data_IF_290156124585
#
_entry.id   IF_290156124585
#
_cell.length_a   1.000
_cell.length_b   1.000
_cell.length_c   1.000
_cell.angle_alpha   90.00
_cell.angle_beta   90.00
_cell.angle_gamma   90.00
#
_symmetry.space_group_name_H-M   'P 1'
#
loop_
_entity.id
_entity.type
_entity.pdbx_description
1 polymer ?
#
# COMPACT_ATOMS: atom_id res chain seq x y z
N UNK A 1 5.52 -3.53 3.56
CA UNK A 1 4.92 -4.88 2.18
C UNK A 1 5.89 -6.30 2.69
N UNK A 2 7.23 -5.45 2.01
CA UNK A 2 8.35 -6.49 1.81
C UNK A 2 8.77 -6.89 3.34
N UNK A 3 9.43 -5.85 4.22
CA UNK A 3 9.73 -6.17 5.35
C UNK A 3 8.99 -6.97 6.36
N UNK A 4 7.73 -6.84 6.32
CA UNK A 4 7.01 -7.96 6.81
C UNK A 4 6.50 -9.18 6.48
N UNK A 5 7.15 -9.75 5.02
CA UNK A 5 6.75 -10.75 4.89
C UNK A 5 5.49 -10.75 4.12
N UNK A 6 4.55 -9.88 3.44
CA UNK A 6 3.50 -9.42 2.93
C UNK A 6 3.05 -8.97 1.95
N UNK A 7 4.36 -8.97 1.14
CA UNK A 7 4.50 -8.36 -0.66
C UNK A 7 3.51 -9.06 -1.47
N UNK A 8 3.08 -10.75 -0.88
CA UNK A 8 2.56 -11.36 -2.17
C UNK A 8 0.88 -11.48 -1.41
N UNK A 9 0.50 -10.48 -1.03
CA UNK A 9 -0.89 -10.14 -0.46
C UNK A 9 -1.32 -8.79 -2.18
N UNK A 10 -0.45 -8.45 -2.83
CA UNK A 10 -0.78 -7.08 -3.46
C UNK A 10 -1.04 -7.95 -4.74
N UNK A 11 -0.33 -9.08 -5.50
CA UNK A 11 -0.86 -9.77 -6.78
C UNK A 11 -2.36 -10.32 -6.84
N UNK A 12 -2.96 -10.94 -5.27
CA UNK A 12 -3.77 -11.36 -4.97
C UNK A 12 -4.78 -10.42 -4.63
N UNK A 13 -5.30 -9.38 -4.33
CA UNK A 13 -6.00 -7.87 -4.60
C UNK A 13 -5.83 -7.07 -5.68
N UNK A 14 -4.77 -6.75 -6.43
CA UNK A 14 -4.08 -6.46 -7.54
C UNK A 14 -3.45 -7.15 -8.50
N UNK A 15 -4.46 -7.21 -9.64
CA UNK A 15 -3.86 -7.85 -11.09
C UNK A 15 -2.14 -7.59 -11.06
N UNK A 16 -2.03 -6.11 -11.06
CA UNK A 16 -0.36 -5.30 -11.38
C UNK A 16 -0.21 -4.64 -10.47
N UNK A 17 1.05 -3.82 -9.83
CA UNK A 17 1.77 -2.89 -9.04
C UNK A 17 2.60 -2.38 -10.03
N UNK A 18 2.42 -0.76 -10.03
CA UNK A 18 3.38 0.00 -11.13
C UNK A 18 3.81 0.86 -10.14
N UNK A 19 5.23 1.40 -9.86
CA UNK A 19 6.06 2.43 -8.99
C UNK A 19 6.76 3.40 -10.07
N UNK A 20 6.61 4.68 -9.74
CA UNK A 20 7.10 5.30 -10.52
C UNK A 20 8.94 5.28 -10.03
N UNK A 21 9.64 5.66 -11.38
CA UNK A 21 11.00 5.32 -11.69
C UNK A 21 11.98 6.23 -10.09
N UNK A 22 11.35 7.41 -9.41
CA UNK A 22 11.66 7.54 -8.48
C UNK A 22 11.84 7.16 -7.28
N UNK A 23 10.72 6.14 -6.54
CA UNK A 23 10.17 4.93 -5.72
C UNK A 23 11.36 3.90 -6.28
N UNK A 24 11.64 3.61 -7.33
CA UNK A 24 12.51 2.35 -7.80
C UNK A 24 13.77 3.19 -7.30
N UNK A 25 14.24 3.80 -7.66
CA UNK A 25 15.34 4.38 -6.87
C UNK A 25 15.93 4.67 -5.75
N UNK A 26 14.85 5.24 -4.49
CA UNK A 26 14.70 4.86 -3.47
C UNK A 26 14.81 3.53 -2.91
N UNK A 27 14.39 2.48 -3.27
CA UNK A 27 14.57 1.20 -2.84
C UNK A 27 15.07 0.53 -2.92
N UNK A 28 15.95 0.73 -4.12
CA UNK A 28 17.38 0.19 -4.36
C UNK A 28 18.88 1.21 -3.55
N UNK A 29 18.35 2.12 -3.58
CA UNK A 29 19.65 2.94 -2.68
C UNK A 29 20.08 2.44 -1.41
N UNK A 30 21.32 2.51 -1.29
CA UNK A 30 21.99 2.03 -0.41
C UNK A 30 21.48 1.80 1.11
N UNK A 31 21.02 2.86 1.58
CA UNK A 31 20.36 3.42 2.86
C UNK A 31 18.98 2.39 3.24
N UNK A 32 18.38 2.03 1.82
CA UNK A 32 17.40 0.63 2.11
C UNK A 32 18.03 -0.84 2.67
N UNK A 33 16.67 -1.65 3.69
CA UNK A 33 17.12 -2.76 3.72
C UNK A 33 17.92 -3.58 2.54
N UNK A 34 18.58 -4.30 3.39
CA UNK A 34 18.84 -5.44 2.36
C UNK A 34 17.96 -6.31 1.63
N UNK A 35 17.14 -6.94 2.27
CA UNK A 35 15.72 -7.61 1.95
C UNK A 35 15.11 -6.88 0.68
N UNK A 36 14.74 -5.84 0.70
CA UNK A 36 14.38 -4.68 -0.33
C UNK A 36 15.14 -4.82 -1.27
N UNK A 37 16.40 -4.27 -1.30
CA UNK A 37 16.94 -4.26 -2.30
C UNK A 37 17.11 -6.11 -3.19
N UNK A 38 17.45 -6.66 -2.41
CA UNK A 38 17.25 -7.80 -2.72
C UNK A 38 15.97 -8.48 -3.74
N UNK A 39 14.81 -8.44 -3.18
CA UNK A 39 13.78 -8.45 -3.54
C UNK A 39 13.65 -7.29 -5.13
N UNK A 40 13.75 -6.45 -5.45
CA UNK A 40 14.46 -5.65 -6.02
C UNK A 40 15.20 -5.63 -7.71
N UNK A 41 15.88 -6.71 -7.12
CA UNK A 41 16.89 -7.60 -7.92
C UNK A 41 16.46 -7.95 -9.12
N UNK A 42 15.06 -8.89 -8.43
CA UNK A 42 14.38 -10.28 -9.42
C UNK A 42 12.73 -9.90 -8.97
N UNK A 43 12.65 -8.84 -9.24
CA UNK A 43 10.93 -8.32 -9.17
C UNK A 43 9.91 -9.52 -10.10
N UNK A 44 8.99 -9.82 -9.57
CA UNK A 44 7.92 -10.75 -10.23
C UNK A 44 7.49 -9.95 -11.43
N UNK A 45 6.69 -10.64 -12.37
CA UNK A 45 6.31 -10.10 -13.48
C UNK A 45 5.13 -9.07 -13.36
N UNK A 46 4.02 -8.95 -12.13
CA UNK A 46 3.00 -8.28 -11.61
C UNK A 46 3.50 -7.47 -11.58
N UNK A 47 4.71 -6.78 -10.79
CA UNK A 47 5.43 -5.65 -10.81
C UNK A 47 6.13 -5.07 -11.45
N UNK A 48 5.98 -3.36 -12.00
CA UNK A 48 6.58 -2.60 -12.69
C UNK A 48 7.29 -1.70 -12.29
N UNK A 49 7.82 -1.02 -13.00
CA UNK A 49 8.37 0.42 -13.00
C UNK A 49 8.78 1.40 -13.85
N UNK A 50 7.98 2.46 -13.81
CA UNK A 50 7.18 3.24 -15.11
C UNK A 50 8.05 5.02 -14.42
N UNK A 51 8.13 5.58 -15.65
CA UNK A 51 8.17 6.85 -15.43
C UNK A 51 6.98 8.04 -15.76
N UNK A 52 6.12 8.85 -14.72
CA UNK A 52 5.10 9.78 -15.51
C UNK A 52 5.42 10.47 -16.49
N UNK A 53 4.76 10.83 -17.67
CA UNK A 53 4.94 11.84 -18.75
C UNK A 53 5.18 12.96 -18.21
N UNK A 54 4.60 13.48 -17.52
CA UNK A 54 3.92 14.62 -16.80
C UNK A 54 4.04 14.26 -15.48
N UNK A 55 4.30 15.64 -14.64
CA UNK A 55 3.90 15.91 -13.01
C UNK A 55 3.31 16.75 -12.83
N UNK A 56 2.11 15.92 -11.72
CA UNK A 56 1.27 17.41 -10.93
C UNK A 56 2.30 18.39 -10.71
N UNK A 57 1.97 19.53 -10.29
CA UNK A 57 2.74 20.49 -9.57
C UNK A 57 3.81 20.32 -8.67
N UNK A 58 5.21 20.90 -9.48
CA UNK A 58 6.43 20.73 -7.87
C UNK A 58 6.11 20.76 -7.04
N UNK A 59 5.58 22.09 -6.81
CA UNK A 59 5.87 22.91 -5.24
C UNK A 59 4.39 22.36 -4.40
N UNK A 60 3.65 21.41 -4.79
CA UNK A 60 2.74 21.19 -3.53
C UNK A 60 3.71 19.72 -2.76
N UNK A 61 4.09 19.11 -3.45
CA UNK A 61 4.87 18.06 -2.75
C UNK A 61 6.35 17.93 -2.50
N UNK A 62 6.98 17.63 -1.38
CA UNK A 62 8.22 18.02 -1.21
C UNK A 62 8.94 16.19 -1.78
N UNK A 63 8.78 15.34 -1.58
CA UNK A 63 8.88 14.34 -1.87
C UNK A 63 8.92 13.76 -3.28
N UNK A 64 9.83 13.51 -4.00
CA UNK A 64 9.58 13.47 -5.77
C UNK A 64 9.11 12.10 -5.90
N UNK A 65 9.45 11.11 -5.00
CA UNK A 65 8.29 9.77 -4.95
C UNK A 65 7.07 9.96 -4.85
N UNK A 66 6.37 10.37 -4.08
CA UNK A 66 5.02 10.89 -3.76
C UNK A 66 4.34 11.93 -5.24
N UNK A 67 4.94 12.49 -5.49
CA UNK A 67 4.59 13.42 -6.42
C UNK A 67 4.34 12.80 -7.57
N UNK A 68 5.27 11.62 -8.21
CA UNK A 68 5.48 11.13 -9.67
C UNK A 68 4.58 9.83 -8.99
N UNK A 69 4.20 9.12 -8.11
CA UNK A 69 3.49 8.24 -7.86
C UNK A 69 2.06 9.09 -7.93
N UNK A 70 1.68 10.01 -7.63
CA UNK A 70 0.04 10.59 -7.94
C UNK A 70 -0.04 10.98 -9.16
N UNK A 71 0.89 11.70 -10.16
CA UNK A 71 1.13 11.61 -11.82
C UNK A 71 0.81 10.26 -12.38
N UNK A 72 1.75 9.12 -12.11
CA UNK A 72 1.62 8.08 -12.24
C UNK A 72 -0.03 7.26 -11.86
N UNK A 73 -0.17 7.41 -10.88
CA UNK A 73 -1.68 7.19 -10.87
C UNK A 73 -2.87 7.76 -11.41
N UNK A 74 -2.23 9.08 -11.76
CA UNK A 74 -3.63 9.80 -13.23
C UNK A 74 -3.45 9.01 -14.64
N UNK A 75 -2.42 8.88 -14.70
CA UNK A 75 -1.59 9.28 -16.23
C UNK A 75 -2.28 7.14 -16.81
N UNK A 76 -1.88 6.15 -15.96
CA UNK A 76 -2.38 5.08 -15.95
C UNK A 76 -3.93 4.75 -15.46
N UNK A 77 -4.68 5.78 -14.97
CA UNK A 77 -5.82 5.82 -14.46
C UNK A 77 -6.36 4.33 -13.59
N UNK A 78 -4.63 4.24 -12.24
CA UNK A 78 -4.91 3.19 -11.28
C UNK A 78 -5.99 3.36 -10.45
N UNK A 79 -6.79 2.06 -10.05
CA UNK A 79 -7.62 1.47 -9.37
C UNK A 79 -7.62 2.13 -8.00
N UNK A 80 -6.25 2.01 -7.49
CA UNK A 80 -5.69 3.17 -6.04
C UNK A 80 -4.50 2.97 -6.30
N UNK A 81 -4.08 4.61 -5.36
CA UNK A 81 -2.71 5.05 -5.38
C UNK A 81 -2.47 4.54 -3.52
N UNK A 82 -1.12 3.04 -3.53
CA UNK A 82 -0.70 2.61 -2.13
C UNK A 82 -0.24 4.22 -1.36
N UNK A 83 -0.45 4.62 -0.62
CA UNK A 83 0.10 6.00 0.17
C UNK A 83 -0.07 6.48 1.35
N UNK A 84 0.66 6.29 2.13
CA UNK A 84 0.73 7.28 3.89
C UNK A 84 0.54 7.87 4.54
N UNK A 85 1.73 8.94 3.71
CA UNK A 85 1.78 9.76 4.07
C UNK A 85 0.44 10.89 4.05
N UNK A 86 -0.41 11.16 5.30
CA UNK A 86 -1.50 12.11 5.19
C UNK A 86 -1.72 13.35 4.30
N UNK A 87 -0.04 14.29 4.02
CA UNK A 87 -0.45 15.52 3.01
C UNK A 87 -0.53 14.87 1.87
N UNK A 88 0.06 13.97 1.58
CA UNK A 88 0.34 13.26 0.00
C UNK A 88 -1.22 13.02 -0.45
N UNK A 89 -1.90 11.84 0.56
CA UNK A 89 -3.54 11.23 0.55
C UNK A 89 -4.09 12.27 0.43
N UNK A 90 -4.32 13.31 1.04
CA UNK A 90 -5.33 14.78 0.62
C UNK A 90 -5.10 15.36 -0.69
N UNK A 91 -3.72 15.65 -1.10
CA UNK A 91 -3.31 15.80 -2.60
C UNK A 91 -4.10 15.08 -3.45
N UNK A 92 -3.78 14.00 -3.36
CA UNK A 92 -4.17 12.35 -4.33
C UNK A 92 -5.38 12.70 -4.26
N UNK A 93 -6.05 12.90 -3.19
CA UNK A 93 -7.81 12.76 -3.28
C UNK A 93 -8.27 14.04 -3.95
N UNK A 94 -7.89 15.15 -3.76
CA UNK A 94 -7.91 16.29 -4.30
C UNK A 94 -7.85 16.63 -5.91
N UNK A 95 -7.27 15.57 -6.45
CA UNK A 95 -6.90 15.13 -7.90
C UNK A 95 -7.42 14.47 -8.35
N UNK A 96 -8.48 13.78 -7.42
CA UNK A 96 -9.32 12.98 -7.80
C UNK A 96 -8.42 11.29 -8.36
N UNK A 97 -7.71 10.91 -7.44
CA UNK A 97 -6.98 9.66 -7.50
C UNK A 97 -7.33 8.98 -5.70
N UNK A 98 -8.21 7.63 -6.60
CA UNK A 98 -8.10 6.81 -5.27
C UNK A 98 -6.81 6.71 -4.12
N UNK A 99 -7.12 6.38 -3.21
CA UNK A 99 -5.90 6.35 -2.13
C UNK A 99 -6.47 5.27 -1.36
N UNK A 100 -5.54 4.00 -1.00
CA UNK A 100 -5.21 3.09 -0.22
C UNK A 100 -4.17 2.96 1.03
N UNK A 101 -4.06 3.47 2.37
CA UNK A 101 -2.93 2.78 3.25
C UNK A 101 -2.93 1.69 3.14
N UNK A 102 -1.03 1.20 3.95
CA UNK A 102 -0.86 0.03 3.96
C UNK A 102 -1.48 -0.83 5.19
N UNK A 103 -2.10 -0.26 5.98
CA UNK A 103 -3.39 -0.75 6.96
C UNK A 103 -4.83 -1.45 6.25
N UNK A 104 -4.68 -0.54 5.19
CA UNK A 104 -6.08 -0.64 4.27
C UNK A 104 -6.22 -1.98 3.30
N UNK A 105 -4.66 -1.90 2.77
CA UNK A 105 -4.39 -2.86 2.07
C UNK A 105 -4.47 -4.56 2.69
N UNK A 106 -3.63 -4.49 4.30
CA UNK A 106 -3.63 -5.68 5.03
C UNK A 106 -5.30 -6.02 5.51
N UNK A 107 -5.76 -4.78 5.91
CA UNK A 107 -7.25 -5.22 6.28
C UNK A 107 -7.80 -6.02 5.11
N UNK A 108 -8.39 -5.35 3.69
CA UNK A 108 -8.51 -6.05 2.61
C UNK A 108 -7.88 -7.32 2.81
N UNK A 109 -6.80 -7.87 2.90
CA UNK A 109 -6.71 -8.75 2.37
C UNK A 109 -6.48 -10.22 3.73
N UNK A 110 -7.08 -9.58 4.89
CA UNK A 110 -7.36 -10.46 5.82
C UNK A 110 -9.21 -10.57 5.48
N UNK A 111 -9.75 -9.50 5.05
CA UNK A 111 -11.19 -9.88 4.95
C UNK A 111 -11.76 -10.74 3.87
N UNK A 112 -10.78 -10.47 2.62
CA UNK A 112 -10.27 -11.67 1.59
C UNK A 112 -9.55 -13.16 1.98
N UNK A 113 -9.36 -13.37 3.74
CA UNK A 113 -8.77 -14.94 3.79
C UNK A 113 -7.21 -14.88 3.63
N UNK A 114 -7.04 -13.88 2.80
CA UNK A 114 -5.51 -13.90 2.49
C UNK A 114 -4.61 -13.64 4.07
N UNK A 115 -4.77 -12.90 4.73
CA UNK A 115 -4.33 -12.79 6.42
C UNK A 115 -5.05 -13.59 7.18
N UNK A 116 -4.60 -14.55 7.80
CA UNK A 116 -5.38 -15.46 8.68
C UNK A 116 -5.47 -14.64 10.13
N UNK A 117 -4.25 -14.00 10.38
CA UNK A 117 -4.15 -12.96 11.36
C UNK A 117 -3.94 -11.70 11.65
N UNK A 118 -4.65 -10.57 10.81
CA UNK A 118 -4.24 -9.16 11.16
C UNK A 118 -3.41 -8.65 11.96
N UNK A 119 -4.13 -9.08 13.35
CA UNK A 119 -3.59 -8.68 14.23
C UNK A 119 -1.79 -8.78 14.67
N UNK A 120 -1.70 -10.01 14.50
CA UNK A 120 -0.13 -10.40 14.41
C UNK A 120 0.75 -9.69 13.29
N UNK A 121 -0.03 -9.41 11.82
CA UNK A 121 0.33 -8.59 10.85
C UNK A 121 0.45 -7.05 11.13
N UNK A 122 -0.35 -6.63 12.06
CA UNK A 122 0.17 -5.19 12.34
C UNK A 122 1.13 -5.07 13.76
N UNK A 123 1.29 -6.11 14.50
CA UNK A 123 2.33 -6.13 15.08
C UNK A 123 4.03 -6.39 14.64
N UNK A 124 3.80 -7.07 13.46
CA UNK A 124 5.25 -6.96 12.33
C UNK A 124 5.42 -5.28 11.81
N UNK A 125 4.55 -4.71 11.92
CA UNK A 125 4.75 -3.29 11.24
C UNK A 125 5.25 -2.92 11.97
N UNK A 126 4.54 -2.37 13.67
CA UNK A 126 5.37 -2.06 14.89
C UNK A 126 6.99 -2.72 14.96
N UNK A 127 7.21 -3.65 14.91
CA UNK A 127 8.58 -4.27 14.52
C UNK A 127 9.18 -4.02 14.06
N UNK A 128 9.05 -3.42 12.52
CA UNK A 128 9.17 -3.09 11.41
C UNK A 128 9.76 -1.18 11.55
N UNK A 129 9.24 -0.60 12.58
CA UNK A 129 8.97 0.36 12.94
C UNK A 129 8.24 1.12 11.92
N UNK A 130 7.26 0.83 11.03
CA UNK A 130 6.32 1.43 9.95
C UNK A 130 5.52 2.56 10.48
N UNK A 131 5.75 3.75 9.81
CA UNK A 131 4.92 4.80 10.40
C UNK A 131 3.57 4.90 10.21
N UNK A 132 2.89 4.19 10.98
CA UNK A 132 1.58 4.01 10.93
C UNK A 132 1.03 4.47 12.38
N UNK A 133 -0.05 5.46 12.74
CA UNK A 133 -0.54 5.54 13.65
C UNK A 133 -1.73 4.17 14.83
N UNK A 134 -1.04 4.13 15.91
CA UNK A 134 -2.10 3.33 16.35
C UNK A 134 -3.45 3.12 16.28
N UNK A 135 -4.00 4.57 16.16
CA UNK A 135 -5.37 4.76 15.83
C UNK A 135 -5.74 4.00 14.20
N UNK A 136 -4.89 3.65 13.29
CA UNK A 136 -5.32 3.50 12.35
C UNK A 136 -5.17 2.23 12.06
N UNK A 137 -4.27 1.59 12.73
CA UNK A 137 -4.21 0.29 13.11
C UNK A 137 -5.30 -0.49 14.10
N UNK A 138 -5.64 0.31 15.14
CA UNK A 138 -7.03 -0.13 16.11
C UNK A 138 -8.55 0.00 15.12
N UNK A 139 -8.42 1.00 14.04
CA UNK A 139 -9.49 1.06 13.26
C UNK A 139 -9.50 0.19 12.12
N UNK A 140 -8.34 -0.51 11.40
CA UNK A 140 -8.37 -1.16 10.44
C UNK A 140 -8.94 -2.97 10.95
N UNK A 141 -8.58 -2.80 12.40
CA UNK A 141 -8.40 -4.41 13.34
C UNK A 141 -10.43 -4.16 13.61
N UNK A 142 -10.63 -3.08 14.19
CA UNK A 142 -11.97 -3.33 14.11
C UNK A 142 -13.06 -2.81 13.25
N UNK A 143 -12.85 -2.91 12.01
CA UNK A 143 -13.13 -2.84 10.85
C UNK A 143 -13.43 -4.32 10.39
N UNK A 144 -12.25 -4.96 10.46
CA UNK A 144 -12.02 -6.47 9.81
C UNK A 144 -13.02 -7.24 11.17
N UNK A 145 -12.64 -7.18 12.46
CA UNK A 145 -13.53 -8.00 13.55
C UNK A 145 -15.15 -7.67 12.86
N UNK A 146 -15.59 -6.38 12.60
CA UNK A 146 -17.15 -6.37 12.48
C UNK A 146 -17.31 -6.66 10.76
N UNK A 147 -17.02 -7.08 9.92
CA UNK A 147 -16.57 -7.85 9.11
C UNK A 147 -16.68 -9.25 9.00
N UNK A 148 -15.92 -9.73 9.75
CA UNK A 148 -16.13 -11.49 10.09
C UNK A 148 -17.33 -11.22 10.92
N UNK A 149 -17.90 -10.45 12.10
CA UNK A 149 -19.10 -10.76 12.24
C UNK A 149 -20.22 -10.75 11.42
N UNK A 150 -20.41 -9.91 10.64
CA UNK A 150 -21.21 -9.49 9.76
C UNK A 150 -21.63 -11.18 8.68
N UNK A 151 -20.32 -11.58 8.45
CA UNK A 151 -20.47 -12.94 7.63
C UNK A 151 -20.84 -14.05 8.06
N UNK A 152 -20.92 -14.20 9.43
CA UNK A 152 -20.96 -15.08 10.38
C UNK A 152 -22.29 -15.61 10.27
N UNK A 153 -23.35 -14.27 10.33
CA UNK A 153 -24.45 -14.08 11.02
C UNK A 153 -25.13 -13.68 9.70
N UNK A 154 -24.75 -13.85 8.52
CA UNK A 154 -25.40 -14.26 7.21
C UNK A 154 -24.78 -15.67 6.87
N UNK A 155 -24.27 -16.53 7.21
CA UNK A 155 -24.18 -17.34 7.31
C UNK A 155 -25.55 -18.67 8.35
N UNK A 156 -26.00 -17.53 8.95
CA UNK A 156 -26.63 -18.82 9.95
C UNK A 156 -28.39 -18.64 9.53
N UNK A 157 -28.74 -17.15 8.76
CA UNK A 157 -29.75 -16.95 8.36
C UNK A 157 -30.21 -17.41 7.36
N UNK A 158 -29.16 -17.85 6.47
CA UNK A 158 -29.51 -19.43 5.33
C UNK A 158 -29.53 -20.72 6.02
#
# INVERSE_FOLDING_TARGET
MIRIGQINVLPALFQSVVIPTAVGEEMTCSSTPQIVRDWMAHPPAWFSIRAPHTTVNPTMLRHRGERDAISLAQEIHADALLLDEEKARAEALALGVAVIGTAGVLQRAADQGLIADLKAVHDLLRQAKFHVSEKILNESLARHLAFKQARRDQFRAD
#
